data_IF_863524840983
#
_entry.id   IF_863524840983
#
_cell.length_a   1.000
_cell.length_b   1.000
_cell.length_c   1.000
_cell.angle_alpha   90.00
_cell.angle_beta   90.00
_cell.angle_gamma   90.00
#
_symmetry.space_group_name_H-M   'P 1'
#
loop_
_entity.id
_entity.type
_entity.pdbx_description
1 polymer ?
#
# COMPACT_ATOMS: atom_id res chain seq x y z
N UNK A 1 -1.45 25.83 -6.55
CA UNK A 1 -0.22 24.86 -5.73
C UNK A 1 -0.25 23.66 -6.32
N UNK A 2 1.32 23.11 -6.30
CA UNK A 2 1.10 22.58 -7.22
C UNK A 2 1.55 20.79 -6.16
N UNK A 3 0.68 19.88 -6.56
CA UNK A 3 0.95 18.74 -6.08
C UNK A 3 2.09 18.64 -5.31
N UNK A 4 2.66 18.17 -4.28
CA UNK A 4 4.17 18.18 -3.45
C UNK A 4 4.24 16.20 -4.02
N UNK A 5 3.55 15.92 -3.89
CA UNK A 5 3.98 14.08 -3.54
C UNK A 5 4.10 13.54 -5.05
N UNK A 6 3.63 14.37 -6.13
CA UNK A 6 3.35 14.24 -7.18
C UNK A 6 5.27 14.83 -8.10
N UNK A 7 5.06 16.37 -7.57
CA UNK A 7 6.21 16.72 -7.91
C UNK A 7 7.30 15.75 -7.23
N UNK A 8 7.21 15.35 -6.06
CA UNK A 8 8.41 14.41 -5.82
C UNK A 8 9.03 12.93 -6.58
N UNK A 9 7.51 12.57 -7.25
CA UNK A 9 7.66 11.37 -7.88
C UNK A 9 8.13 11.59 -8.92
N UNK A 10 7.65 12.55 -10.24
CA UNK A 10 7.49 12.66 -11.37
C UNK A 10 8.50 13.40 -11.89
N UNK A 11 8.73 14.71 -11.24
CA UNK A 11 10.13 15.22 -11.50
C UNK A 11 10.83 15.69 -10.64
N UNK A 12 11.08 14.34 -9.26
CA UNK A 12 12.37 13.85 -8.38
C UNK A 12 12.72 15.27 -7.84
N UNK A 13 12.07 16.06 -7.28
CA UNK A 13 11.93 17.25 -6.41
C UNK A 13 12.00 17.16 -5.09
N UNK A 14 13.11 17.08 -4.68
CA UNK A 14 13.57 17.24 -3.28
C UNK A 14 13.84 18.16 -2.37
N UNK A 15 13.50 19.58 -2.84
CA UNK A 15 13.39 20.51 -2.14
C UNK A 15 12.28 20.48 -1.22
N UNK A 16 11.16 19.66 -1.35
CA UNK A 16 10.30 19.77 0.11
C UNK A 16 10.02 17.85 0.35
N UNK A 17 10.02 17.86 1.62
CA UNK A 17 9.75 16.31 1.92
C UNK A 17 8.37 15.70 2.14
N UNK A 18 7.38 15.52 0.98
CA UNK A 18 5.93 15.41 1.26
C UNK A 18 5.82 14.04 2.70
N UNK A 19 4.79 14.16 3.16
CA UNK A 19 4.64 13.12 4.56
C UNK A 19 3.07 12.59 4.23
N UNK A 20 3.33 10.83 4.16
CA UNK A 20 1.99 10.38 4.57
C UNK A 20 1.57 9.17 5.19
N UNK A 21 1.20 8.46 5.90
CA UNK A 21 1.31 7.34 6.42
C UNK A 21 0.56 5.88 5.85
N UNK A 22 1.16 5.29 6.20
CA UNK A 22 0.47 3.78 5.83
C UNK A 22 -0.41 3.19 6.92
N UNK A 23 -1.99 3.33 6.85
CA UNK A 23 -2.80 3.26 8.26
C UNK A 23 -2.78 4.53 8.80
N UNK A 24 -2.35 5.61 8.06
CA UNK A 24 -2.90 6.76 8.61
C UNK A 24 -4.63 6.84 8.96
N UNK A 25 -5.81 6.75 8.02
CA UNK A 25 -6.97 5.75 8.43
C UNK A 25 -6.93 4.86 9.44
N UNK A 26 -6.64 5.07 10.97
CA UNK A 26 -6.36 3.48 11.50
C UNK A 26 -7.06 3.29 12.97
N UNK A 27 -6.85 2.52 13.79
CA UNK A 27 -7.37 2.42 14.89
C UNK A 27 -6.61 2.96 16.29
N UNK A 28 -5.41 3.69 15.47
CA UNK A 28 -4.95 5.25 16.39
C UNK A 28 -5.88 5.74 16.71
N UNK A 29 -6.79 6.05 15.61
CA UNK A 29 -7.88 7.77 15.70
C UNK A 29 -8.82 7.45 16.49
N UNK A 30 -9.12 8.16 17.34
CA UNK A 30 -10.40 7.55 18.47
C UNK A 30 -11.62 7.60 17.35
N UNK A 31 -12.20 8.68 16.18
CA UNK A 31 -12.87 8.87 16.07
C UNK A 31 -13.32 7.16 14.40
N UNK A 32 -12.06 6.84 13.86
CA UNK A 32 -11.84 5.60 13.65
C UNK A 32 -12.68 4.49 14.40
N UNK A 33 -12.01 4.18 15.83
CA UNK A 33 -12.62 3.28 16.62
C UNK A 33 -13.86 3.57 17.04
N UNK A 34 -14.21 4.77 16.85
CA UNK A 34 -16.02 4.70 17.23
C UNK A 34 -17.08 4.38 15.74
N UNK A 35 -16.51 4.60 14.40
CA UNK A 35 -17.06 3.88 13.59
C UNK A 35 -16.85 2.54 13.49
N UNK A 36 -15.93 2.20 13.61
CA UNK A 36 -15.63 0.93 13.79
C UNK A 36 -16.39 -0.19 14.98
N UNK A 37 -16.40 0.32 15.93
CA UNK A 37 -17.65 -0.13 16.82
C UNK A 37 -18.81 -0.44 16.38
N UNK A 38 -19.20 0.50 15.37
CA UNK A 38 -20.72 0.74 15.44
C UNK A 38 -21.03 0.19 13.80
N UNK A 39 -19.52 -0.49 13.20
CA UNK A 39 -19.70 -1.09 11.71
C UNK A 39 -18.50 -2.48 11.97
N UNK A 40 -19.16 -3.37 12.84
CA UNK A 40 -18.27 -4.45 13.08
C UNK A 40 -17.54 -5.52 11.58
N UNK A 41 -18.67 -5.54 10.81
CA UNK A 41 -18.46 -5.83 9.40
C UNK A 41 -17.34 -5.22 8.38
N UNK A 42 -16.41 -5.60 8.56
CA UNK A 42 -15.32 -5.00 7.47
C UNK A 42 -15.42 -4.48 6.62
N UNK A 43 -15.93 -5.82 5.87
CA UNK A 43 -16.05 -6.00 4.25
C UNK A 43 -17.03 -4.82 3.92
N UNK A 44 -17.96 -4.81 4.46
CA UNK A 44 -19.52 -3.57 4.49
C UNK A 44 -18.86 -2.42 4.82
N UNK A 45 -17.69 -2.41 5.67
CA UNK A 45 -17.56 -1.16 5.91
C UNK A 45 -16.97 -0.28 4.88
N UNK A 46 -15.82 -1.64 3.75
CA UNK A 46 -15.47 -0.87 2.61
C UNK A 46 -16.09 -0.79 1.52
N UNK A 47 -17.34 -1.54 2.09
CA UNK A 47 -18.37 -1.23 0.47
C UNK A 47 -19.32 -0.31 0.92
N UNK A 48 -19.05 0.91 2.59
CA UNK A 48 -20.30 1.98 2.78
C UNK A 48 -19.31 2.97 2.03
N UNK A 49 -19.74 3.57 0.78
CA UNK A 49 -19.26 4.62 0.17
C UNK A 49 -19.01 6.40 1.48
N UNK A 50 -19.80 6.15 2.40
CA UNK A 50 -20.00 7.40 2.89
C UNK A 50 -18.73 7.26 4.00
N UNK A 51 -18.97 5.80 4.78
CA UNK A 51 -18.01 5.85 5.66
C UNK A 51 -16.71 5.65 5.18
N UNK A 52 -16.77 5.07 4.29
CA UNK A 52 -15.05 5.25 3.31
C UNK A 52 -14.70 6.31 3.03
N UNK A 53 -15.75 7.59 2.72
CA UNK A 53 -15.19 8.91 2.48
C UNK A 53 -14.72 9.53 3.76
N UNK A 54 -15.40 9.22 4.83
CA UNK A 54 -15.23 10.10 5.89
C UNK A 54 -13.84 9.84 6.56
N UNK A 55 -13.92 8.16 6.84
CA UNK A 55 -12.36 7.19 7.53
C UNK A 55 -11.31 7.58 6.63
N UNK A 56 -11.30 8.05 5.22
CA UNK A 56 -10.13 8.68 4.86
C UNK A 56 -9.60 9.93 4.89
N UNK A 57 -10.86 10.89 4.89
CA UNK A 57 -10.68 12.24 5.36
C UNK A 57 -10.60 12.90 7.04
N UNK A 58 -10.76 11.88 7.74
CA UNK A 58 -10.45 11.95 8.97
C UNK A 58 -8.73 12.34 9.39
N UNK A 59 -7.74 11.77 8.95
CA UNK A 59 -6.21 12.04 9.07
C UNK A 59 -6.54 13.26 8.82
N UNK A 60 -6.53 13.78 7.61
CA UNK A 60 -6.28 15.21 6.65
C UNK A 60 -7.04 16.11 7.52
N UNK A 61 -8.21 15.76 8.04
CA UNK A 61 -8.44 17.22 8.98
C UNK A 61 -7.89 16.97 10.65
N UNK A 62 -7.25 16.13 10.48
CA UNK A 62 -6.62 16.00 11.95
C UNK A 62 -5.15 16.53 11.45
N UNK A 63 -4.80 16.28 10.41
CA UNK A 63 -2.94 16.38 10.41
C UNK A 63 -2.88 17.59 8.94
N UNK A 64 -1.71 17.80 9.06
CA UNK A 64 -1.06 18.48 8.06
C UNK A 64 -0.50 17.47 7.22
N UNK A 65 -1.29 16.90 6.28
CA UNK A 65 -0.27 15.47 5.71
C UNK A 65 -1.05 16.10 3.99
N UNK A 66 0.21 15.32 2.96
CA UNK A 66 0.07 15.79 1.67
C UNK A 66 -0.45 14.82 0.61
N UNK A 67 -0.90 13.75 1.50
CA UNK A 67 -2.05 12.26 0.65
C UNK A 67 -2.92 12.39 1.56
N UNK A 68 -4.03 11.54 1.25
CA UNK A 68 -5.08 10.75 1.38
C UNK A 68 -4.42 8.93 0.73
N UNK A 69 -4.68 8.36 1.54
CA UNK A 69 -4.66 7.15 1.20
C UNK A 69 -6.19 6.01 1.31
N UNK A 70 -6.82 5.85 0.40
CA UNK A 70 -8.34 5.02 0.25
C UNK A 70 -8.18 4.18 1.29
N UNK A 71 -9.51 4.94 2.17
CA UNK A 71 -9.51 3.66 3.36
C UNK A 71 -10.39 2.60 2.50
N UNK A 72 -9.75 1.32 2.12
CA UNK A 72 -10.38 0.13 2.22
C UNK A 72 -9.20 -1.31 2.51
N UNK A 73 -9.34 -2.49 1.84
CA UNK A 73 -8.02 -3.89 2.13
C UNK A 73 -7.67 -4.27 0.49
N UNK A 74 -6.78 -4.83 0.70
CA UNK A 74 -6.03 -5.38 -0.35
C UNK A 74 -7.03 -6.65 -0.96
N UNK A 75 -7.84 -7.31 -0.05
CA UNK A 75 -8.74 -8.60 0.20
C UNK A 75 -9.79 -8.26 -0.95
N UNK A 76 -10.23 -6.43 -0.77
CA UNK A 76 -11.06 -6.89 -1.65
C UNK A 76 -11.81 -7.14 -3.32
N UNK A 77 -9.86 -7.40 -3.60
CA UNK A 77 -9.70 -7.89 -4.77
C UNK A 77 -10.13 -9.81 -5.31
N UNK A 78 -9.57 -10.86 -3.89
CA UNK A 78 -10.27 -11.95 -4.08
C UNK A 78 -12.10 -12.11 -3.51
N UNK A 79 -12.29 -10.89 -2.67
CA UNK A 79 -13.93 -11.00 -2.11
C UNK A 79 -14.38 -10.26 -3.99
N UNK A 80 -14.22 -9.35 -5.04
CA UNK A 80 -14.39 -9.43 -5.86
C UNK A 80 -14.54 -10.14 -6.86
N UNK A 81 -13.52 -11.13 -6.45
CA UNK A 81 -13.08 -12.75 -7.56
C UNK A 81 -14.12 -13.51 -6.71
N UNK A 82 -14.89 -13.13 -5.91
CA UNK A 82 -15.84 -14.24 -4.97
C UNK A 82 -15.48 -15.32 -4.21
N UNK A 83 -13.92 -15.18 -3.60
CA UNK A 83 -13.46 -15.67 -2.41
C UNK A 83 -13.97 -15.17 -1.72
N UNK A 84 -14.66 -15.79 -0.58
CA UNK A 84 -15.22 -15.03 0.88
C UNK A 84 -14.32 -14.44 1.44
N UNK A 85 -14.07 -13.70 2.20
CA UNK A 85 -13.28 -12.72 3.20
C UNK A 85 -14.22 -12.50 4.40
N UNK A 86 -13.47 -12.56 5.41
CA UNK A 86 -14.33 -12.49 6.86
C UNK A 86 -12.72 -11.65 7.51
N UNK A 87 -13.25 -10.71 8.47
CA UNK A 87 -11.93 -10.38 9.45
C UNK A 87 -12.58 -10.32 10.96
N UNK A 88 -12.27 -11.11 11.55
CA UNK A 88 -12.01 -11.55 13.02
C UNK A 88 -11.20 -10.98 13.88
N UNK A 89 -11.94 -10.12 14.68
CA UNK A 89 -11.12 -10.16 15.58
C UNK A 89 -10.10 -10.88 16.98
N UNK A 90 -8.43 -9.96 16.50
CA UNK A 90 -7.72 -10.23 17.13
C UNK A 90 -6.93 -11.58 16.35
N UNK A 91 -7.88 -12.02 15.01
CA UNK A 91 -6.80 -13.54 14.22
C UNK A 91 -6.69 -12.56 12.86
N UNK A 92 -7.58 -11.70 12.93
CA UNK A 92 -7.47 -10.82 11.08
C UNK A 92 -8.05 -11.37 10.24
N UNK A 93 -7.59 -11.39 8.71
CA UNK A 93 -8.64 -11.84 7.88
C UNK A 93 -8.31 -13.24 7.59
N UNK A 94 -9.77 -13.74 7.38
CA UNK A 94 -9.85 -15.24 6.72
C UNK A 94 -10.75 -15.62 5.69
N UNK A 95 -9.71 -16.48 4.91
CA UNK A 95 -10.36 -16.30 3.64
C UNK A 95 -11.21 -17.85 3.35
N UNK A 96 -12.12 -18.24 2.79
CA UNK A 96 -12.62 -19.17 2.39
C UNK A 96 -12.01 -20.09 1.44
N UNK A 97 -12.36 -21.62 0.95
CA UNK A 97 -11.43 -22.22 -0.26
C UNK A 97 -11.29 -21.22 -1.34
N UNK A 98 -10.88 -21.17 -2.09
CA UNK A 98 -10.42 -21.21 -3.22
C UNK A 98 -11.12 -21.87 -3.95
N UNK A 99 -12.03 -21.40 -5.33
CA UNK A 99 -12.23 -21.92 -6.08
C UNK A 99 -11.93 -21.62 -7.70
N UNK A 100 -10.39 -21.95 -7.94
CA UNK A 100 -9.88 -21.73 -9.34
C UNK A 100 -10.48 -21.62 -10.70
N UNK A 101 -11.68 -22.46 -10.94
CA UNK A 101 -12.28 -22.58 -11.68
C UNK A 101 -12.95 -21.49 -12.00
N UNK A 102 -14.01 -21.36 -10.94
CA UNK A 102 -14.66 -19.96 -11.16
C UNK A 102 -14.12 -19.01 -11.01
N UNK A 103 -12.83 -18.60 -10.36
CA UNK A 103 -12.06 -17.64 -10.68
C UNK A 103 -11.48 -17.47 -12.14
N UNK A 104 -10.97 -18.38 -12.30
CA UNK A 104 -10.52 -17.96 -13.78
C UNK A 104 -11.60 -17.37 -14.86
N UNK A 105 -13.08 -18.20 -14.70
CA UNK A 105 -13.77 -18.01 -15.64
C UNK A 105 -14.87 -16.64 -15.26
N UNK A 106 -14.31 -15.88 -14.02
CA UNK A 106 -15.09 -14.10 -13.60
C UNK A 106 -14.76 -13.57 -14.93
N UNK A 107 -15.98 -12.73 -15.14
CA UNK A 107 -15.91 -11.90 -16.49
C UNK A 107 -15.79 -10.46 -15.32
N UNK A 108 -14.90 -9.56 -16.24
CA UNK A 108 -14.37 -8.28 -15.47
C UNK A 108 -15.36 -7.40 -15.29
N UNK A 109 -16.27 -7.54 -15.97
CA UNK A 109 -17.60 -6.62 -15.73
C UNK A 109 -18.36 -7.31 -14.31
N UNK A 110 -18.09 -8.39 -14.17
CA UNK A 110 -19.02 -8.71 -12.39
C UNK A 110 -18.06 -8.40 -11.53
N UNK A 111 -16.96 -8.71 -11.96
CA UNK A 111 -15.60 -7.99 -10.52
C UNK A 111 -15.95 -6.93 -10.38
N UNK A 112 -15.97 -5.98 -11.33
CA UNK A 112 -16.48 -4.38 -11.67
C UNK A 112 -17.64 -3.70 -10.75
N UNK A 113 -18.59 -4.43 -11.26
CA UNK A 113 -20.24 -4.40 -10.61
C UNK A 113 -20.26 -4.80 -9.31
N UNK A 114 -19.37 -5.55 -8.71
CA UNK A 114 -19.36 -5.92 -7.64
C UNK A 114 -18.24 -4.89 -6.47
N UNK A 115 -17.48 -4.08 -6.73
CA UNK A 115 -16.54 -2.73 -6.00
C UNK A 115 -17.17 -1.83 -6.49
N UNK A 116 -18.00 -1.68 -7.10
CA UNK A 116 -18.56 -0.05 -7.70
C UNK A 116 -18.80 0.66 -6.31
N UNK A 117 -19.29 0.30 -4.87
CA UNK A 117 -18.95 1.44 -3.84
C UNK A 117 -17.79 1.43 -3.86
N UNK A 118 -16.67 1.04 -3.76
CA UNK A 118 -15.09 1.07 -3.56
C UNK A 118 -14.89 2.08 -4.61
N UNK A 119 -15.32 2.34 -5.52
CA UNK A 119 -14.83 3.58 -6.59
C UNK A 119 -15.65 4.49 -6.54
N UNK A 120 -17.13 4.22 -5.94
CA UNK A 120 -17.63 5.67 -5.63
C UNK A 120 -16.82 6.46 -4.22
N UNK A 121 -16.62 5.21 -2.95
CA UNK A 121 -16.21 6.57 -2.55
C UNK A 121 -15.02 6.73 -2.70
N UNK A 122 -13.79 6.04 -3.46
CA UNK A 122 -12.63 7.27 -4.35
C UNK A 122 -13.27 8.62 -4.94
N UNK A 123 -14.24 8.41 -5.59
CA UNK A 123 -14.83 9.58 -6.18
C UNK A 123 -15.52 10.53 -5.13
N UNK A 124 -16.02 10.24 -3.60
CA UNK A 124 -16.51 10.89 -3.43
C UNK A 124 -15.11 12.03 -2.35
N UNK A 125 -14.22 10.93 -2.08
CA UNK A 125 -13.04 11.09 -1.04
C UNK A 125 -12.42 11.91 -2.33
N UNK A 126 -11.81 12.29 -3.58
CA UNK A 126 -11.44 13.53 -4.49
C UNK A 126 -11.80 14.70 -4.74
N UNK A 127 -13.71 14.26 -4.46
CA UNK A 127 -14.27 15.62 -4.65
C UNK A 127 -14.30 16.63 -2.86
N UNK A 128 -13.89 15.95 -2.22
CA UNK A 128 -13.54 16.85 -0.73
C UNK A 128 -12.13 16.71 -0.53
N UNK A 129 -11.72 16.53 -1.23
CA UNK A 129 -9.94 16.17 -1.12
C UNK A 129 -9.53 17.74 -1.95
N UNK A 130 -8.63 18.37 -1.26
CA UNK A 130 -8.04 19.54 -1.54
C UNK A 130 -6.87 19.40 -3.03
N UNK A 131 -6.99 20.08 -3.72
CA UNK A 131 -6.32 19.51 -5.46
C UNK A 131 -5.04 19.70 -5.17
N UNK A 132 -4.53 20.62 -4.68
CA UNK A 132 -2.85 20.18 -4.23
C UNK A 132 -2.78 18.63 -3.30
N UNK A 133 -3.61 17.72 -3.21
CA UNK A 133 -3.33 16.86 -2.06
C UNK A 133 -3.48 15.80 -3.11
N UNK A 134 -2.53 14.78 -3.09
CA UNK A 134 -2.73 13.45 -3.73
C UNK A 134 -3.95 12.52 -3.20
N UNK A 135 -4.41 11.73 -4.21
CA UNK A 135 -4.95 10.97 -3.54
C UNK A 135 -4.73 9.12 -3.80
N UNK A 136 -4.00 8.73 -2.75
CA UNK A 136 -3.85 7.47 -3.36
C UNK A 136 -4.27 6.23 -3.52
N UNK A 137 -4.72 5.60 -4.08
CA UNK A 137 -5.28 4.43 -4.79
C UNK A 137 -4.23 3.19 -4.48
N UNK A 138 -5.05 1.79 -4.10
CA UNK A 138 -3.94 1.03 -4.01
C UNK A 138 -4.38 -0.51 -3.93
N UNK A 139 -3.15 -1.39 -4.29
CA UNK A 139 -3.89 -2.37 -4.49
C UNK A 139 -2.90 -3.56 -3.64
N UNK A 140 -2.60 -4.92 -3.21
CA UNK A 140 -1.92 -6.16 -3.23
C UNK A 140 -1.30 -6.31 -4.76
N UNK A 141 0.06 -6.80 -4.68
CA UNK A 141 0.44 -7.56 -5.41
C UNK A 141 0.30 -9.13 -5.96
N UNK A 142 0.45 -9.28 -6.97
CA UNK A 142 0.01 -11.00 -7.15
C UNK A 142 0.33 -12.11 -6.01
N UNK A 143 1.54 -11.96 -5.73
CA UNK A 143 2.41 -12.53 -4.83
C UNK A 143 1.64 -12.87 -3.33
N UNK A 144 1.62 -11.61 -3.30
CA UNK A 144 1.12 -11.23 -1.54
C UNK A 144 -0.76 -11.51 -1.91
N UNK A 145 -2.03 -11.62 -2.64
CA UNK A 145 -2.47 -12.13 -2.80
C UNK A 145 -2.71 -13.11 -3.27
N UNK A 146 -2.16 -14.37 -3.77
CA UNK A 146 -1.80 -15.07 -4.23
C UNK A 146 -1.67 -16.39 -2.70
N UNK A 147 -0.81 -15.47 -2.02
CA UNK A 147 -0.38 -16.19 -0.40
C UNK A 147 -1.66 -16.11 0.19
N UNK A 148 -2.70 -15.38 0.28
CA UNK A 148 -3.56 -15.20 1.54
C UNK A 148 -4.57 -15.80 0.60
N UNK A 149 -4.38 -15.95 -0.90
CA UNK A 149 -5.90 -16.98 -1.35
C UNK A 149 -5.65 -18.44 -0.98
N UNK A 150 -4.27 -19.19 -0.87
CA UNK A 150 -4.00 -20.48 -0.88
C UNK A 150 -3.78 -20.60 0.68
N UNK A 151 -3.26 -19.51 1.48
CA UNK A 151 -3.10 -19.44 2.62
C UNK A 151 -4.22 -19.51 3.58
N UNK A 152 -5.31 -19.03 3.45
CA UNK A 152 -7.23 -18.68 3.85
C UNK A 152 -6.88 -18.00 5.07
N UNK A 153 -5.39 -17.24 5.46
CA UNK A 153 -5.32 -16.71 6.61
C UNK A 153 -3.71 -15.86 6.46
N UNK A 154 -3.48 -14.91 7.04
CA UNK A 154 -2.29 -14.13 6.83
C UNK A 154 -0.83 -15.42 7.58
N UNK A 155 -0.15 -15.22 6.68
CA UNK A 155 1.05 -16.18 6.76
C UNK A 155 1.90 -16.28 8.03
N UNK A 156 1.52 -15.44 8.45
CA UNK A 156 2.59 -14.59 9.92
C UNK A 156 3.86 -14.53 9.29
N UNK A 157 4.84 -15.52 9.87
CA UNK A 157 6.24 -15.68 8.78
C UNK A 157 6.46 -16.53 8.20
N UNK A 158 5.60 -17.77 7.75
CA UNK A 158 5.97 -18.50 7.01
C UNK A 158 5.03 -18.77 6.00
N UNK A 159 4.70 -19.51 4.63
CA UNK A 159 4.35 -20.23 3.34
C UNK A 159 4.78 -21.03 3.22
N UNK A 160 3.63 -22.48 3.02
CA UNK A 160 3.62 -23.18 2.41
C UNK A 160 4.26 -23.60 1.19
N UNK A 161 5.40 -23.44 0.29
CA UNK A 161 5.37 -23.15 -0.75
C UNK A 161 5.12 -24.23 -1.49
N UNK A 162 4.86 -25.64 -1.31
CA UNK A 162 3.64 -26.63 -1.67
C UNK A 162 2.77 -26.52 -2.14
N UNK A 163 2.13 -25.71 -1.92
CA UNK A 163 0.95 -25.12 -2.30
C UNK A 163 0.66 -24.48 -3.61
N UNK A 164 2.19 -24.07 -4.08
CA UNK A 164 2.32 -23.65 -5.49
C UNK A 164 2.72 -24.45 -6.62
N UNK A 165 4.09 -25.38 -5.72
CA UNK A 165 4.62 -26.42 -6.09
C UNK A 165 3.73 -27.78 -6.66
N UNK A 166 2.38 -27.95 -6.04
CA UNK A 166 2.00 -28.90 -6.43
C UNK A 166 0.81 -29.05 -7.70
N UNK A 167 0.88 -27.64 -8.11
CA UNK A 167 0.07 -27.49 -9.67
C UNK A 167 1.10 -26.46 -9.89
N UNK A 168 2.06 -26.08 -10.69
CA UNK A 168 2.47 -24.87 -10.97
C UNK A 168 1.50 -24.37 -12.07
N UNK A 169 1.19 -24.94 -12.94
CA UNK A 169 0.28 -24.17 -14.26
C UNK A 169 -0.89 -23.72 -13.78
N UNK A 170 -1.94 -24.59 -13.08
CA UNK A 170 -2.55 -23.78 -12.65
C UNK A 170 -2.31 -22.73 -11.74
N UNK A 171 -1.39 -22.24 -11.11
CA UNK A 171 -0.87 -21.13 -10.03
C UNK A 171 -0.57 -20.34 -10.87
N UNK A 172 0.12 -20.63 -12.37
CA UNK A 172 0.45 -19.47 -12.86
C UNK A 172 -0.82 -19.40 -13.94
N UNK A 173 -1.78 -19.77 -14.25
CA UNK A 173 -2.67 -19.07 -14.58
C UNK A 173 -3.77 -18.70 -14.07
N UNK A 174 -3.87 -18.87 -12.82
CA UNK A 174 -4.41 -18.03 -11.52
C UNK A 174 -3.64 -16.28 -11.67
N UNK A 175 -1.87 -16.68 -10.94
CA UNK A 175 -1.27 -15.28 -11.28
C UNK A 175 -1.97 -14.59 -12.33
N UNK A 176 -1.91 -15.34 -13.55
CA UNK A 176 -2.26 -14.34 -15.08
C UNK A 176 -2.99 -13.51 -14.53
N UNK A 177 -4.35 -14.51 -14.48
CA UNK A 177 -5.67 -14.25 -14.22
C UNK A 177 -5.48 -12.65 -12.82
N UNK A 178 -4.84 -13.15 -11.90
CA UNK A 178 -4.61 -11.66 -10.52
C UNK A 178 -4.11 -10.44 -11.60
N UNK A 179 -2.83 -10.56 -12.19
CA UNK A 179 -2.24 -9.50 -12.78
C UNK A 179 -3.43 -8.74 -13.82
N UNK A 180 -4.56 -9.12 -14.46
CA UNK A 180 -5.20 -9.03 -15.32
C UNK A 180 -6.61 -8.20 -14.69
N UNK A 181 -6.98 -8.79 -13.39
CA UNK A 181 -7.43 -8.07 -12.43
C UNK A 181 -7.01 -6.84 -11.67
N UNK A 182 -6.02 -6.89 -10.90
CA UNK A 182 -5.20 -6.45 -10.07
C UNK A 182 -5.23 -4.70 -11.06
N UNK A 183 -4.57 -4.99 -12.79
CA UNK A 183 -4.73 -3.95 -13.59
C UNK A 183 -6.30 -3.32 -13.84
N UNK A 184 -7.49 -4.06 -14.32
CA UNK A 184 -8.98 -3.33 -14.32
C UNK A 184 -9.41 -2.87 -12.54
N UNK A 185 -9.20 -3.35 -11.94
CA UNK A 185 -9.35 -2.65 -10.38
C UNK A 185 -8.57 -1.26 -10.02
N UNK A 186 -6.67 -1.13 -10.52
CA UNK A 186 -6.24 -0.20 -11.10
C UNK A 186 -6.72 1.19 -12.00
N UNK A 187 -7.52 0.67 -13.00
CA UNK A 187 -7.93 1.14 -14.24
C UNK A 187 -9.01 2.20 -13.71
N UNK A 188 -9.75 1.81 -12.70
CA UNK A 188 -11.51 2.09 -11.67
C UNK A 188 -10.53 2.81 -10.76
N UNK A 189 -9.89 2.93 -10.07
CA UNK A 189 -9.62 3.72 -9.01
C UNK A 189 -9.09 4.46 -9.46
N UNK A 190 -8.21 4.65 -10.72
CA UNK A 190 -8.04 5.94 -11.14
C UNK A 190 -8.97 6.96 -11.94
N UNK A 191 -9.85 6.10 -12.87
CA UNK A 191 -10.68 6.93 -13.20
C UNK A 191 -12.30 7.44 -12.42
N UNK A 192 -12.12 6.95 -10.73
CA UNK A 192 -12.65 7.05 -9.92
C UNK A 192 -11.74 8.84 -9.31
N UNK A 193 -10.62 8.95 -9.49
CA UNK A 193 -9.93 10.44 -9.25
C UNK A 193 -8.81 9.57 -8.02
N UNK A 194 -8.05 8.88 -8.20
CA UNK A 194 -7.16 8.01 -7.96
C UNK A 194 -5.87 8.54 -8.27
N UNK A 195 -5.03 9.72 -7.97
CA UNK A 195 -3.77 9.99 -8.86
C UNK A 195 -2.31 9.07 -8.83
N UNK A 196 -1.96 8.18 -7.89
CA UNK A 196 -0.78 7.87 -7.53
C UNK A 196 -2.03 6.80 -7.20
N UNK A 197 -0.77 5.20 -7.30
CA UNK A 197 -1.23 3.71 -7.03
C UNK A 197 0.13 3.45 -6.19
N UNK A 198 0.05 2.83 -5.00
CA UNK A 198 0.65 2.08 -4.10
C UNK A 198 0.29 0.60 -4.12
N UNK A 199 1.42 -0.26 -4.72
CA UNK A 199 1.19 -1.74 -5.10
C UNK A 199 2.07 -2.28 -3.79
N UNK A 200 1.14 -3.04 -2.85
CA UNK A 200 1.76 -3.69 -1.34
C UNK A 200 1.91 -5.04 -1.43
N UNK A 201 3.41 -5.42 -1.73
CA UNK A 201 4.07 -6.90 -1.64
C UNK A 201 4.33 -6.83 -0.41
N UNK A 202 3.56 -7.82 0.54
CA UNK A 202 3.68 -7.37 2.24
C UNK A 202 4.05 -8.89 2.11
N UNK A 203 3.97 -9.64 2.00
CA UNK A 203 4.80 -11.55 1.88
C UNK A 203 5.89 -11.79 0.42
N UNK A 204 6.42 -10.55 -0.07
CA UNK A 204 7.97 -10.17 -0.67
C UNK A 204 8.74 -11.70 -0.42
N UNK A 205 9.05 -11.18 1.27
CA UNK A 205 10.13 -12.09 2.09
C UNK A 205 9.85 -13.38 2.19
N UNK A 206 8.36 -14.17 2.36
CA UNK A 206 8.33 -15.33 1.86
C UNK A 206 8.97 -16.11 0.77
N UNK A 207 9.88 -15.66 -0.17
CA UNK A 207 9.69 -16.00 -1.54
C UNK A 207 11.09 -16.44 -1.42
N UNK A 208 11.05 -17.54 -1.63
CA UNK A 208 12.65 -18.31 -2.36
C UNK A 208 13.71 -17.45 -2.60
N UNK A 209 14.43 -17.06 -2.47
CA UNK A 209 15.44 -15.65 -3.26
C UNK A 209 15.29 -16.27 -4.91
N UNK A 210 15.45 -17.65 -5.72
CA UNK A 210 15.42 -17.70 -6.82
C UNK A 210 14.12 -17.86 -7.45
N UNK A 211 12.58 -17.47 -6.55
CA UNK A 211 11.56 -17.41 -7.22
C UNK A 211 11.14 -15.70 -7.03
N UNK A 212 11.68 -14.81 -6.63
CA UNK A 212 11.65 -13.54 -6.69
C UNK A 212 11.38 -12.95 -7.85
N UNK A 213 12.06 -13.41 -8.99
CA UNK A 213 11.76 -13.02 -10.68
C UNK A 213 10.19 -13.89 -11.09
N UNK A 214 10.58 -14.85 -10.75
CA UNK A 214 8.78 -15.53 -11.36
C UNK A 214 8.26 -14.78 -10.80
N UNK A 215 7.35 -14.86 -9.33
CA UNK A 215 6.43 -14.42 -8.76
C UNK A 215 6.40 -12.98 -8.31
N UNK A 216 7.24 -11.90 -7.51
CA UNK A 216 8.09 -10.65 -7.20
C UNK A 216 7.36 -9.67 -8.52
N UNK A 217 8.91 -9.53 -9.36
CA UNK A 217 9.48 -8.74 -10.37
C UNK A 217 8.29 -8.94 -11.53
N UNK A 218 8.60 -9.80 -12.34
CA UNK A 218 7.71 -10.69 -13.46
C UNK A 218 6.19 -10.13 -13.51
N UNK A 219 5.45 -10.45 -12.52
CA UNK A 219 4.00 -9.83 -12.15
C UNK A 219 3.58 -8.24 -11.66
N UNK A 220 4.99 -7.42 -10.93
CA UNK A 220 4.35 -6.31 -10.31
C UNK A 220 5.02 -5.60 -11.65
N UNK A 221 6.29 -6.28 -12.66
CA UNK A 221 6.59 -5.14 -13.77
C UNK A 221 5.47 -4.57 -15.09
N UNK A 222 4.51 -5.94 -15.00
CA UNK A 222 3.25 -5.77 -16.14
C UNK A 222 2.29 -4.67 -15.57
N UNK A 223 2.39 -4.49 -13.57
CA UNK A 223 1.53 -3.36 -12.94
C UNK A 223 1.79 -2.49 -13.15
N UNK A 224 3.03 -2.76 -12.94
CA UNK A 224 3.69 -0.72 -13.03
C UNK A 224 3.67 -0.37 -14.76
N UNK A 225 4.20 -1.28 -15.57
CA UNK A 225 3.97 -1.03 -16.77
C UNK A 225 2.21 -0.23 -17.51
N UNK A 226 1.41 -1.21 -16.85
CA UNK A 226 -0.13 -0.94 -17.38
C UNK A 226 -0.47 0.53 -16.29
N UNK A 227 0.15 0.91 -15.10
CA UNK A 227 -0.39 2.40 -14.11
C UNK A 227 0.79 2.79 -15.40
N UNK A 228 1.37 3.00 -16.26
CA UNK A 228 2.03 4.19 -17.07
C UNK A 228 1.27 4.03 -18.10
N UNK A 229 0.81 3.28 -18.60
CA UNK A 229 0.16 3.82 -19.81
C UNK A 229 -1.45 4.15 -19.76
N UNK A 230 -1.49 4.50 -18.40
CA UNK A 230 -2.97 5.28 -17.66
C UNK A 230 -2.32 6.35 -17.00
N UNK A 231 -1.57 6.95 -17.21
CA UNK A 231 -0.20 8.20 -17.14
C UNK A 231 -0.27 8.33 -15.30
N UNK A 232 -0.42 7.43 -14.53
CA UNK A 232 -0.45 7.45 -13.13
C UNK A 232 0.68 6.89 -12.70
N UNK A 233 1.37 7.60 -11.54
CA UNK A 233 2.91 7.04 -11.27
C UNK A 233 2.20 5.61 -10.17
N UNK A 234 3.39 5.27 -10.11
CA UNK A 234 3.26 3.89 -8.92
C UNK A 234 3.92 3.70 -7.74
N UNK A 235 3.57 3.33 -6.79
CA UNK A 235 5.07 3.21 -5.40
C UNK A 235 4.99 1.38 -5.36
N UNK A 236 6.00 1.17 -5.14
CA UNK A 236 5.85 -0.25 -5.08
C UNK A 236 6.50 -0.64 -3.62
N UNK A 237 6.15 -1.29 -2.59
CA UNK A 237 6.30 -2.23 -1.52
C UNK A 237 6.62 -3.03 -1.83
N UNK A 238 8.08 -4.05 -2.21
CA UNK A 238 8.48 -5.72 -2.48
C UNK A 238 8.91 -5.89 -0.47
N UNK A 239 8.13 -5.90 0.69
CA UNK A 239 8.95 -5.89 2.02
C UNK A 239 9.10 -7.06 2.26
N UNK A 240 10.56 -6.49 2.86
CA UNK A 240 11.50 -7.62 3.14
C UNK A 240 12.42 -8.42 2.31
N UNK A 241 12.96 -7.78 1.30
CA UNK A 241 13.48 -8.40 0.33
C UNK A 241 14.90 -7.90 0.40
N UNK A 242 15.14 -7.44 1.44
CA UNK A 242 16.71 -6.97 1.56
C UNK A 242 17.36 -6.02 0.67
N UNK A 243 18.76 -6.51 0.29
CA UNK A 243 19.49 -6.17 -0.81
C UNK A 243 18.71 -6.27 -2.14
N UNK A 244 17.77 -7.71 -2.35
CA UNK A 244 17.13 -7.56 -3.75
C UNK A 244 16.20 -6.46 -4.28
N UNK A 245 16.35 -5.05 -3.11
CA UNK A 245 15.79 -3.64 -3.77
C UNK A 245 16.29 -3.60 -5.25
N UNK A 246 17.69 -3.82 -5.54
CA UNK A 246 18.15 -3.61 -6.46
C UNK A 246 17.46 -4.14 -7.76
N UNK A 247 17.77 -5.42 -7.94
CA UNK A 247 17.27 -6.08 -8.40
C UNK A 247 15.92 -5.70 -9.08
N UNK A 248 14.80 -5.80 -7.85
CA UNK A 248 13.55 -5.00 -8.14
C UNK A 248 13.42 -3.94 -8.52
N UNK A 249 14.48 -3.04 -8.27
CA UNK A 249 14.51 -1.59 -9.12
C UNK A 249 14.53 -1.21 -10.62
N UNK A 250 15.62 -2.69 -10.96
CA UNK A 250 16.28 -2.63 -12.13
C UNK A 250 15.24 -3.29 -13.15
N UNK A 251 14.53 -4.40 -12.37
CA UNK A 251 13.78 -5.43 -13.47
C UNK A 251 11.96 -5.07 -13.61
N UNK A 252 11.61 -4.02 -12.31
CA UNK A 252 10.15 -3.63 -12.12
C UNK A 252 10.12 -1.98 -12.32
N UNK A 253 11.03 -1.44 -12.23
CA UNK A 253 11.42 0.63 -13.05
C UNK A 253 9.78 0.70 -12.32
N UNK A 254 9.63 0.86 -10.92
CA UNK A 254 8.65 1.90 -10.56
C UNK A 254 9.18 3.10 -10.46
N UNK A 255 7.64 3.89 -10.38
CA UNK A 255 8.16 5.26 -10.38
C UNK A 255 8.66 6.14 -9.20
N UNK A 256 8.06 4.83 -7.80
CA UNK A 256 8.64 5.36 -6.28
C UNK A 256 9.15 3.85 -5.68
N UNK A 257 10.18 3.89 -5.20
CA UNK A 257 10.41 2.72 -4.38
C UNK A 257 10.28 2.81 -2.76
N UNK A 258 9.06 1.91 -2.10
CA UNK A 258 8.98 1.73 -0.80
C UNK A 258 9.62 0.89 -0.12
N UNK A 259 10.76 1.70 1.23
CA UNK A 259 11.54 0.71 2.10
C UNK A 259 10.96 0.81 2.84
N UNK A 260 10.84 -0.47 3.68
CA UNK A 260 10.59 -1.22 5.03
C UNK A 260 12.14 -0.74 6.00
N UNK A 261 11.65 -0.92 7.26
CA UNK A 261 12.66 -0.67 8.27
C UNK A 261 13.49 -1.67 8.88
N UNK A 262 13.67 -3.09 7.97
CA UNK A 262 14.52 -3.49 7.68
C UNK A 262 16.25 -3.38 7.18
N UNK A 263 15.80 -2.88 6.26
CA UNK A 263 16.89 -2.73 5.05
C UNK A 263 17.70 -0.92 5.97
N UNK A 264 18.88 -0.83 5.69
CA UNK A 264 19.42 0.23 6.28
C UNK A 264 19.22 1.78 4.90
N UNK A 265 18.87 2.58 5.48
CA UNK A 265 18.01 3.52 4.52
C UNK A 265 19.40 4.43 3.75
N UNK A 266 20.45 4.27 4.88
CA UNK A 266 22.08 5.11 3.71
C UNK A 266 22.23 4.02 2.99
N UNK A 267 21.94 2.62 3.24
CA UNK A 267 22.74 1.28 1.33
C UNK A 267 21.64 1.95 1.00
N UNK A 268 20.25 1.95 0.76
CA UNK A 268 19.39 2.09 -0.21
C UNK A 268 19.89 3.52 -0.71
N UNK A 269 19.96 4.85 0.12
CA UNK A 269 20.79 5.96 -0.45
C UNK A 269 21.91 6.32 -1.46
N UNK A 270 22.69 5.18 -1.59
CA UNK A 270 23.58 4.82 -2.21
C UNK A 270 23.75 4.03 -3.30
N UNK A 271 22.23 3.00 -3.27
CA UNK A 271 22.44 1.98 -3.90
C UNK A 271 21.77 1.77 -5.26
N UNK A 272 20.38 2.88 -4.89
CA UNK A 272 18.98 2.85 -5.29
C UNK A 272 19.38 4.56 -5.89
N UNK A 273 19.62 4.61 -7.61
CA UNK A 273 19.90 5.79 -7.85
C UNK A 273 18.31 6.46 -8.85
N UNK A 274 18.61 7.55 -8.74
CA UNK A 274 16.97 8.09 -9.95
C UNK A 274 16.19 7.75 -9.59
N UNK A 275 15.34 6.80 -8.61
CA UNK A 275 14.30 6.60 -7.98
C UNK A 275 14.12 7.09 -6.54
N UNK A 276 12.96 7.95 -6.60
CA UNK A 276 12.51 8.36 -5.77
C UNK A 276 11.74 7.33 -4.39
N UNK A 277 12.73 7.63 -3.00
CA UNK A 277 12.54 6.44 -1.91
C UNK A 277 11.76 7.06 -1.05
N UNK A 278 10.52 6.01 -0.77
CA UNK A 278 9.31 6.79 0.34
C UNK A 278 9.74 5.71 1.59
N UNK A 279 9.63 6.01 2.71
CA UNK A 279 9.29 4.95 3.90
C UNK A 279 10.63 5.30 4.99
N UNK A 280 10.61 3.69 5.29
CA UNK A 280 11.95 3.08 6.18
C UNK A 280 11.85 3.41 7.39
N UNK A 281 11.26 4.11 8.24
CA UNK A 281 10.94 4.43 9.54
C UNK A 281 10.49 3.19 10.68
N UNK A 282 11.10 2.65 11.08
CA UNK A 282 10.11 1.69 12.05
C UNK A 282 9.17 2.43 13.19
N UNK A 283 7.93 1.84 12.80
CA UNK A 283 6.77 2.47 13.41
C UNK A 283 6.90 2.37 14.96
N UNK A 284 7.61 1.16 15.37
CA UNK A 284 7.72 0.91 17.14
C UNK A 284 8.52 2.51 17.41
N UNK A 285 9.09 2.89 16.86
CA UNK A 285 10.04 4.33 17.27
C UNK A 285 8.72 5.16 18.09
N UNK A 286 7.49 5.49 17.08
CA UNK A 286 6.91 6.00 17.20
C UNK A 286 6.29 5.90 19.05
N UNK A 287 6.60 4.60 19.47
CA UNK A 287 6.40 4.16 21.04
C UNK A 287 7.33 4.53 21.78
N UNK A 288 8.25 5.27 22.08
CA UNK A 288 9.33 5.47 22.38
C UNK A 288 9.06 7.22 22.93
N UNK A 289 10.27 7.64 23.64
CA UNK A 289 10.38 9.38 23.89
C UNK A 289 10.46 10.03 22.48
N UNK A 290 9.86 11.61 23.05
CA UNK A 290 10.30 12.32 21.93
C UNK A 290 11.65 12.69 21.40
N UNK A 291 12.98 12.12 22.30
CA UNK A 291 14.43 12.39 21.99
C UNK A 291 14.63 11.28 20.98
N UNK A 292 14.04 10.41 20.87
CA UNK A 292 14.28 9.31 20.27
C UNK A 292 13.81 9.44 19.06
N UNK A 293 12.09 9.73 19.03
CA UNK A 293 11.39 9.83 18.23
C UNK A 293 12.43 10.77 16.95
N UNK A 294 12.85 11.74 17.47
CA UNK A 294 13.03 13.04 16.77
C UNK A 294 14.58 12.63 16.21
N UNK A 295 15.27 11.84 17.29
CA UNK A 295 17.19 11.34 16.30
C UNK A 295 16.81 10.35 15.60
N UNK A 296 15.83 9.94 15.35
CA UNK A 296 15.35 8.46 14.16
C UNK A 296 14.69 9.24 13.37
N UNK A 297 13.86 10.70 13.12
CA UNK A 297 13.25 10.86 12.26
C UNK A 297 14.28 11.95 11.45
N UNK A 298 15.07 12.76 12.20
CA UNK A 298 16.41 13.37 12.11
C UNK A 298 17.21 12.51 10.69
N UNK A 299 17.74 11.26 11.13
CA UNK A 299 18.29 10.36 10.35
C UNK A 299 18.00 10.21 8.71
N UNK A 300 16.38 9.72 9.28
CA UNK A 300 15.63 9.82 7.70
C UNK A 300 15.89 11.02 6.82
N UNK A 301 15.60 12.05 7.24
CA UNK A 301 15.86 13.52 7.02
C UNK A 301 17.22 13.90 6.38
N UNK A 302 18.08 13.68 7.11
CA UNK A 302 19.51 13.65 6.87
C UNK A 302 20.06 12.78 5.93
N UNK A 303 19.71 11.55 5.86
CA UNK A 303 20.22 10.62 5.18
C UNK A 303 19.82 11.22 3.37
N UNK A 304 18.19 11.31 3.63
CA UNK A 304 17.51 11.80 1.80
C UNK A 304 17.95 12.86 1.60
N UNK A 305 18.63 13.83 2.45
CA UNK A 305 18.87 15.64 1.99
C UNK A 305 19.10 15.48 0.78
N UNK A 306 18.46 16.49 -0.09
CA UNK A 306 19.12 16.89 -1.46
C UNK A 306 18.81 15.29 -2.60
N UNK A 307 17.63 14.21 -1.88
CA UNK A 307 17.08 13.36 -2.71
C UNK A 307 15.41 12.93 -2.80
N UNK A 308 15.01 12.87 -3.76
CA UNK A 308 13.92 12.78 -3.91
C UNK A 308 12.89 11.66 -2.75
N UNK A 309 12.42 12.14 -1.84
CA UNK A 309 12.37 11.19 -0.52
C UNK A 309 10.66 11.35 -0.01
N UNK A 310 10.03 10.90 0.20
CA UNK A 310 8.52 10.72 0.60
C UNK A 310 8.71 10.40 2.18
N UNK A 311 8.45 11.08 3.13
CA UNK A 311 8.57 10.69 4.72
C UNK A 311 7.31 9.88 5.18
N UNK A 312 7.28 8.35 5.10
CA UNK A 312 6.73 7.53 5.97
C UNK A 312 7.32 6.66 6.24
N UNK A 313 6.55 5.62 7.47
CA UNK A 313 6.93 4.84 7.67
C UNK A 313 7.44 3.56 7.10
N UNK A 314 8.30 2.35 7.70
CA UNK A 314 8.65 1.23 6.95
C UNK A 314 7.69 0.41 7.18
N UNK A 315 6.42 0.63 7.70
CA UNK A 315 5.17 -0.09 7.86
C UNK A 315 3.83 0.68 8.25
N UNK A 316 2.60 0.11 8.43
CA UNK A 316 1.51 1.02 8.86
C UNK A 316 1.73 1.77 10.46
N UNK A 317 1.07 2.53 10.43
CA UNK A 317 0.79 3.46 12.21
C UNK A 317 0.23 2.33 13.12
N UNK A 318 0.71 1.92 13.94
CA UNK A 318 0.56 1.06 15.30
C UNK A 318 -0.90 1.38 15.49
N UNK A 319 -1.72 0.98 16.45
CA UNK A 319 -2.73 0.87 16.99
C UNK A 319 -2.82 2.00 18.38
N UNK A 320 -1.59 0.95 19.09
CA UNK A 320 -1.04 1.80 19.85
C UNK A 320 -0.35 3.13 20.26
N UNK A 321 -0.29 3.66 18.51
CA UNK A 321 0.37 5.04 18.41
C UNK A 321 -0.51 6.20 18.84
N UNK A 322 -0.12 7.05 19.46
CA UNK A 322 -1.52 8.16 19.98
C UNK A 322 -1.04 9.48 19.17
N UNK A 323 -2.30 9.89 18.75
CA UNK A 323 -2.52 10.80 18.05
C UNK A 323 -1.89 12.12 17.69
N UNK A 324 -1.14 12.46 19.00
CA UNK A 324 -0.19 13.39 19.58
C UNK A 324 1.29 13.09 19.11
N UNK A 325 1.41 11.74 18.93
CA UNK A 325 2.79 11.86 18.32
C UNK A 325 3.13 11.33 16.96
N UNK A 326 1.98 11.22 15.83
CA UNK A 326 1.91 11.60 14.49
C UNK A 326 2.08 12.97 14.22
N UNK A 327 1.03 14.07 14.85
CA UNK A 327 1.35 15.37 15.06
C UNK A 327 2.62 16.08 15.15
N UNK A 328 3.38 15.43 16.56
CA UNK A 328 4.77 15.73 16.40
C UNK A 328 5.72 15.19 15.55
N UNK A 329 5.80 14.13 15.04
CA UNK A 329 6.94 13.72 14.19
C UNK A 329 6.39 14.68 12.56
N UNK A 330 4.84 14.81 11.54
CA UNK A 330 4.51 15.71 11.35
C UNK A 330 5.63 17.66 11.49
N UNK A 331 5.88 17.47 12.70
CA UNK A 331 5.88 19.14 12.82
C UNK A 331 7.47 18.86 12.62
N UNK A 332 8.10 17.50 13.03
CA UNK A 332 9.68 17.71 13.04
C UNK A 332 10.01 17.53 11.16
N UNK A 333 9.34 16.98 10.50
CA UNK A 333 9.70 16.78 9.13
C UNK A 333 9.07 18.53 8.42
N UNK A 334 8.13 19.36 9.08
CA UNK A 334 7.47 20.47 7.91
C UNK A 334 8.35 21.18 8.66
N UNK A 335 9.40 21.24 9.76
CA UNK A 335 10.32 22.29 10.38
C UNK A 335 11.48 22.22 9.91
N UNK A 336 11.88 20.85 9.35
CA UNK A 336 13.44 20.70 8.71
C UNK A 336 13.30 21.84 7.32
N UNK A 337 13.81 22.65 7.16
CA UNK A 337 14.61 23.58 5.98
C UNK A 337 15.65 22.91 5.43
#
# INVERSE_FOLDING_TARGET
MNDKLLSCINQKEASYVPIWFMRQAGRYLPEFRKIRKENPDFINLCLNEKLVTEITLQPLKRFNLDAAIIFSDILMIPYGLDQQVEFKKGVGPLLKDINIDKILNKKPTDFIQKLIPVYNGIKNVRKNLKKEKSLIGFVGAPWTLLVYMLNKKSPKNEFNFDLVNKDKVLINELLEKLIKIICIHIEQQTKAGANIIQIFDSWANLLPKNELENYCYNPTSKIVEYTKSLKVPSICFPKGIGENYIDFCANVKPDCISIDYEIDPQWIREKINGIPVQGGLDPKILLTDKENIKKNTDKYLNIFKDYPYIFNLGHGVLPEIKPETIEYIIQLVRNKK
#
